data_IF_443673863770
#
_entry.id   IF_443673863770
#
_cell.length_a   1.000
_cell.length_b   1.000
_cell.length_c   1.000
_cell.angle_alpha   90.00
_cell.angle_beta   90.00
_cell.angle_gamma   90.00
#
_symmetry.space_group_name_H-M   'P 1'
#
loop_
_entity.id
_entity.type
_entity.pdbx_description
1 polymer ?
#
# COMPACT_ATOMS: atom_id res chain seq x y z
N UNK A 1 -12.76 -7.58 -7.64
CA UNK A 1 -13.17 -6.45 -7.37
C UNK A 1 -12.19 -5.40 -7.36
N UNK A 2 -11.63 -4.01 -7.78
CA UNK A 2 -11.07 -3.21 -7.31
C UNK A 2 -11.53 -2.62 -6.59
N UNK A 3 -10.18 -2.32 -5.43
CA UNK A 3 -10.75 -1.56 -4.21
C UNK A 3 -11.19 -0.18 -4.55
N UNK A 4 -12.80 -0.12 -3.36
CA UNK A 4 -13.50 0.99 -3.49
C UNK A 4 -13.54 1.76 -2.52
N UNK A 5 -12.51 2.85 -2.01
CA UNK A 5 -12.33 3.41 -0.92
C UNK A 5 -13.59 4.55 -0.62
N UNK A 6 -14.72 4.30 -1.48
CA UNK A 6 -16.20 5.09 -1.40
C UNK A 6 -16.52 5.48 -0.10
N UNK A 7 -16.16 4.13 0.61
CA UNK A 7 -16.85 4.09 2.37
C UNK A 7 -16.24 5.06 3.10
N UNK A 8 -14.86 4.83 3.18
CA UNK A 8 -13.70 5.47 3.71
C UNK A 8 -13.72 7.01 3.23
N UNK A 9 -13.58 6.92 2.68
CA UNK A 9 -14.14 8.69 1.66
C UNK A 9 -15.24 9.46 2.24
N UNK A 10 -16.43 8.83 2.41
CA UNK A 10 -17.61 9.46 2.66
C UNK A 10 -17.29 9.64 4.02
N UNK A 11 -16.88 8.65 5.12
CA UNK A 11 -16.19 8.49 6.11
C UNK A 11 -15.54 9.64 6.53
N UNK A 12 -14.58 10.21 6.04
CA UNK A 12 -13.26 11.11 6.20
C UNK A 12 -14.10 12.47 5.94
N UNK A 13 -15.61 13.06 5.39
CA UNK A 13 -15.78 14.12 5.59
C UNK A 13 -15.12 15.18 4.48
N UNK A 14 -14.60 14.65 3.48
CA UNK A 14 -13.42 15.23 2.48
C UNK A 14 -12.01 15.57 2.85
N UNK A 15 -11.60 14.82 4.14
CA UNK A 15 -10.24 14.42 3.74
C UNK A 15 -9.79 13.57 2.90
N UNK A 16 -8.47 13.44 3.73
CA UNK A 16 -7.81 12.73 2.37
C UNK A 16 -7.41 11.24 2.99
N UNK A 17 -8.33 10.00 2.25
CA UNK A 17 -7.75 8.52 2.88
C UNK A 17 -6.72 7.97 1.82
N UNK A 18 -5.93 7.66 3.12
CA UNK A 18 -4.90 6.75 2.31
C UNK A 18 -4.12 5.47 3.34
N UNK A 19 -4.04 4.31 2.96
CA UNK A 19 -3.67 3.05 3.89
C UNK A 19 -2.47 3.11 4.21
N UNK A 20 -2.53 2.29 5.16
CA UNK A 20 -1.67 2.32 6.01
C UNK A 20 -1.18 1.23 6.26
N UNK A 21 -0.35 0.42 6.53
CA UNK A 21 0.78 -0.80 6.83
C UNK A 21 2.17 -0.71 7.85
N UNK A 22 2.29 -1.91 7.93
CA UNK A 22 3.61 -2.24 9.51
C UNK A 22 4.10 -3.36 8.92
N UNK A 23 5.91 -3.72 8.59
CA UNK A 23 6.40 -4.80 8.88
C UNK A 23 7.24 -4.58 9.99
N UNK A 24 7.08 -6.23 10.27
CA UNK A 24 8.31 -6.64 11.52
C UNK A 24 7.60 -6.66 13.27
N UNK A 25 6.55 -6.07 13.29
CA UNK A 25 5.63 -6.11 14.48
C UNK A 25 5.84 -7.78 15.47
N UNK A 26 6.32 -8.70 14.36
CA UNK A 26 6.51 -10.02 15.19
C UNK A 26 7.55 -10.42 15.29
N UNK A 27 8.67 -9.96 15.15
CA UNK A 27 10.36 -10.25 14.90
C UNK A 27 10.79 -9.88 16.64
N UNK A 28 11.67 -11.19 16.67
CA UNK A 28 12.08 -11.21 17.98
C UNK A 28 13.45 -10.07 18.19
N UNK A 29 13.88 -9.58 16.83
CA UNK A 29 14.91 -8.69 16.82
C UNK A 29 14.88 -8.03 15.29
N UNK A 30 15.18 -6.65 15.31
CA UNK A 30 14.89 -5.64 14.14
C UNK A 30 13.92 -4.81 14.36
N UNK A 31 14.02 -4.20 13.07
CA UNK A 31 12.81 -2.32 13.68
C UNK A 31 11.66 -2.88 13.23
N UNK A 32 10.48 -2.21 13.37
CA UNK A 32 9.04 -2.18 13.18
C UNK A 32 9.12 -1.33 11.73
N UNK A 33 8.77 -1.27 10.47
CA UNK A 33 8.44 -0.11 9.81
C UNK A 33 7.19 -0.01 9.32
N UNK A 34 6.78 1.47 9.14
CA UNK A 34 5.35 1.55 8.60
C UNK A 34 5.07 1.91 7.96
N UNK A 35 4.51 1.97 6.82
CA UNK A 35 4.17 3.44 5.48
C UNK A 35 2.87 3.50 5.18
N UNK A 36 2.76 4.44 4.43
CA UNK A 36 1.47 5.50 4.44
C UNK A 36 1.54 5.15 2.86
N UNK A 37 0.81 4.67 1.90
CA UNK A 37 0.47 5.15 0.44
C UNK A 37 -1.07 5.55 0.02
N UNK A 38 -1.17 6.39 -0.65
CA UNK A 38 -2.30 6.76 -1.56
C UNK A 38 -2.81 6.92 -2.57
N UNK A 39 -3.40 5.91 -3.23
CA UNK A 39 -3.80 6.23 -4.94
C UNK A 39 -4.63 7.43 -5.39
N UNK A 40 -4.30 8.58 -6.25
CA UNK A 40 -4.77 9.40 -6.82
C UNK A 40 -6.42 9.54 -7.20
N UNK A 41 -6.53 7.91 -7.97
CA UNK A 41 -7.77 7.64 -8.85
C UNK A 41 -8.09 6.74 -7.82
N UNK A 42 -9.49 6.88 -8.11
CA UNK A 42 -10.28 5.26 -7.90
C UNK A 42 -10.16 4.38 -8.83
N UNK A 43 -9.97 3.22 -8.26
CA UNK A 43 -9.66 1.72 -9.12
C UNK A 43 -8.34 1.67 -9.56
N UNK A 44 -7.97 2.59 -9.35
CA UNK A 44 -6.56 2.41 -9.66
C UNK A 44 -5.79 1.11 -9.21
N UNK A 45 -5.48 0.26 -10.77
CA UNK A 45 -4.83 -1.34 -10.21
C UNK A 45 -3.50 -1.04 -10.36
N UNK A 46 -2.53 -1.76 -10.15
CA UNK A 46 -1.24 -1.77 -10.42
C UNK A 46 -1.02 -3.24 -11.18
N UNK A 47 -0.33 -3.48 -11.82
CA UNK A 47 -0.20 -4.97 -12.10
C UNK A 47 0.76 -5.14 -11.62
N UNK A 48 0.74 -6.58 -10.94
CA UNK A 48 1.45 -7.42 -10.41
C UNK A 48 1.98 -7.26 -9.04
N UNK A 49 1.14 -5.59 -7.92
CA UNK A 49 1.08 -5.62 -6.62
C UNK A 49 -0.23 -6.45 -6.44
N UNK A 50 0.61 -7.35 -5.75
CA UNK A 50 -0.56 -8.36 -4.79
C UNK A 50 -0.07 -8.64 -3.74
N UNK A 51 -0.53 -9.29 -2.19
CA UNK A 51 0.08 -9.25 -1.45
C UNK A 51 1.62 -9.65 -1.14
N UNK A 52 2.35 -8.38 -0.18
CA UNK A 52 3.22 -8.51 -0.35
C UNK A 52 4.17 -10.09 -0.11
N UNK A 53 3.79 -11.01 0.28
CA UNK A 53 3.99 -12.43 0.64
C UNK A 53 4.15 -13.26 -0.61
N UNK A 54 3.37 -13.33 -0.88
CA UNK A 54 3.81 -13.86 -2.78
C UNK A 54 4.42 -13.16 -3.25
N UNK A 55 5.23 -12.20 -3.29
CA UNK A 55 6.54 -11.04 -4.40
C UNK A 55 7.83 -11.76 -3.97
N UNK A 56 8.33 -11.81 -4.65
CA UNK A 56 10.07 -11.86 -4.41
C UNK A 56 10.68 -10.62 -4.18
N UNK A 57 11.83 -10.23 -3.60
CA UNK A 57 12.10 -9.35 -3.27
C UNK A 57 12.50 -8.38 -4.05
N UNK A 58 13.12 -8.93 -5.33
CA UNK A 58 13.33 -8.16 -6.39
C UNK A 58 11.85 -7.79 -7.05
N UNK A 59 11.35 -8.51 -7.28
CA UNK A 59 9.37 -7.55 -7.51
C UNK A 59 8.98 -6.57 -6.48
N UNK A 60 9.41 -6.79 -5.86
CA UNK A 60 8.74 -5.48 -4.36
C UNK A 60 9.51 -4.31 -4.48
N UNK A 61 10.66 -4.33 -5.00
CA UNK A 61 11.96 -3.36 -5.24
C UNK A 61 11.28 -2.99 -6.36
N UNK A 62 10.97 -3.23 -7.58
CA UNK A 62 10.53 -2.74 -8.99
C UNK A 62 9.15 -2.34 -8.84
N UNK A 63 8.27 -2.48 -8.03
CA UNK A 63 7.13 -2.23 -7.45
C UNK A 63 7.30 -0.61 -6.54
N UNK A 64 8.19 -1.03 -5.51
CA UNK A 64 8.32 0.33 -4.81
C UNK A 64 9.18 1.42 -5.58
N UNK A 65 10.06 1.14 -6.65
CA UNK A 65 10.00 2.38 -7.42
C UNK A 65 9.06 2.97 -8.50
N UNK A 66 8.02 2.05 -9.10
CA UNK A 66 7.03 2.54 -9.38
C UNK A 66 5.81 3.40 -8.59
N UNK A 67 5.82 3.04 -8.09
CA UNK A 67 5.21 4.07 -6.93
C UNK A 67 5.62 5.27 -6.22
N UNK A 68 6.97 4.86 -6.65
CA UNK A 68 7.76 6.66 -6.10
C UNK A 68 8.30 7.49 -7.01
N UNK A 69 8.22 6.44 -8.55
CA UNK A 69 8.16 7.51 -9.55
C UNK A 69 10.03 7.68 -9.17
N UNK A 70 10.67 6.63 -9.35
CA UNK A 70 12.61 6.56 -9.18
C UNK A 70 13.23 7.38 -10.62
#
# INVERSE_FOLDING_TARGET
MPPDWTAERAKAGGAVVTGVDEAGRGALAGPVVAAAYRFHQSGTRIPGLDDSKKLTPKKREEIYLRLTGG
#
